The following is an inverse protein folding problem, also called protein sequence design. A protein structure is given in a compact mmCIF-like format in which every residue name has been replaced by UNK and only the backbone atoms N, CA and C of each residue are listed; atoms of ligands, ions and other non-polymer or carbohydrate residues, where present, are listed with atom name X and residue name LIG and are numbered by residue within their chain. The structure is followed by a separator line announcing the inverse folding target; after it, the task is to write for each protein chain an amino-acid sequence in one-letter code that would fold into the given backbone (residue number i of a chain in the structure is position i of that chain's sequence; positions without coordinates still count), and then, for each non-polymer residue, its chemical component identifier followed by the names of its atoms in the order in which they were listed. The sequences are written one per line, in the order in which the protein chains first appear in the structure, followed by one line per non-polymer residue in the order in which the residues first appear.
data_IF_358594939227
#
_entry.id   IF_358594939227
#
_cell.length_a   1.000
_cell.length_b   1.000
_cell.length_c   1.000
_cell.angle_alpha   90.00
_cell.angle_beta   90.00
_cell.angle_gamma   90.00
#
_symmetry.space_group_name_H-M   'P 1'
#
loop_
_entity.id
_entity.type
_entity.pdbx_description
1 polymer ?
#
# COMPACT_ATOMS: atom_id res chain seq x y z
N UNK A 1 -15.23 8.10 15.49
CA UNK A 1 -14.47 7.81 16.61
C UNK A 1 -14.63 9.40 17.43
N UNK A 2 -15.75 10.07 17.18
CA UNK A 2 -16.30 10.71 18.69
C UNK A 2 -14.68 11.85 19.05
N UNK A 3 -13.86 12.27 17.71
CA UNK A 3 -13.17 13.59 17.88
C UNK A 3 -13.74 14.52 16.81
N UNK A 4 -13.23 15.79 17.64
CA UNK A 4 -13.05 16.94 17.22
C UNK A 4 -12.35 17.81 16.20
N UNK A 5 -12.38 17.82 15.01
CA UNK A 5 -11.23 18.04 13.75
C UNK A 5 -11.70 19.43 13.02
N UNK A 6 -10.75 20.19 12.65
CA UNK A 6 -11.00 20.99 11.66
C UNK A 6 -10.67 20.33 10.58
N UNK A 7 -11.27 20.85 9.16
CA UNK A 7 -10.87 20.40 8.38
C UNK A 7 -10.00 21.12 6.92
N UNK A 8 -8.74 20.85 6.56
CA UNK A 8 -8.28 21.62 5.77
C UNK A 8 -8.10 20.85 4.73
N UNK A 9 -8.61 21.20 3.38
CA UNK A 9 -8.74 20.89 2.21
C UNK A 9 -7.37 20.98 1.56
N UNK A 10 -7.14 19.36 1.22
CA UNK A 10 -5.88 19.29 0.15
C UNK A 10 -5.71 18.03 -0.75
N UNK A 11 -6.58 18.49 -2.11
CA UNK A 11 -6.72 17.90 -2.89
C UNK A 11 -6.02 16.94 -3.64
N UNK A 12 -4.63 16.54 -2.83
CA UNK A 12 -4.23 15.08 -3.90
C UNK A 12 -4.41 14.14 -3.91
N UNK A 13 -5.46 13.48 -2.67
CA UNK A 13 -5.60 12.18 -2.52
C UNK A 13 -4.47 11.52 -1.54
N UNK A 14 -3.81 12.47 -0.90
CA UNK A 14 -3.06 12.31 0.59
C UNK A 14 -1.50 11.82 -0.63
N UNK A 15 -1.25 12.40 -1.52
CA UNK A 15 -0.22 12.67 -2.11
C UNK A 15 1.13 13.66 -1.34
N UNK A 16 2.04 14.05 -2.09
CA UNK A 16 3.25 14.68 -1.96
C UNK A 16 2.98 16.05 -0.85
N UNK A 17 1.74 16.88 -0.84
CA UNK A 17 1.19 17.97 -0.78
C UNK A 17 0.46 17.68 0.57
N UNK A 18 -0.28 16.41 0.52
CA UNK A 18 -0.77 15.96 2.39
C UNK A 18 0.27 15.34 3.07
N UNK A 19 1.16 15.06 2.56
CA UNK A 19 2.45 14.49 2.96
C UNK A 19 3.30 15.73 4.09
N UNK A 20 3.66 16.63 2.93
CA UNK A 20 4.01 17.84 3.12
C UNK A 20 3.50 18.28 4.71
N UNK A 21 1.98 18.66 4.45
CA UNK A 21 1.36 19.26 5.56
C UNK A 21 1.61 18.78 6.73
N UNK A 22 1.50 17.63 6.93
CA UNK A 22 1.83 16.45 8.00
C UNK A 22 2.89 16.68 8.36
N UNK A 23 4.33 17.12 7.97
CA UNK A 23 5.47 17.15 8.11
C UNK A 23 5.68 18.22 8.65
N UNK A 24 5.08 19.08 7.62
CA UNK A 24 5.22 20.91 8.25
C UNK A 24 4.61 21.15 9.45
N UNK A 25 3.59 20.24 10.02
CA UNK A 25 2.63 20.31 11.29
C UNK A 25 1.67 20.95 10.73
N UNK A 26 1.17 21.77 9.60
CA UNK A 26 -0.14 22.42 9.23
C UNK A 26 -1.25 21.59 9.27
N UNK A 27 -1.13 20.20 9.42
CA UNK A 27 -2.17 19.15 10.27
C UNK A 27 -1.67 18.00 10.70
N UNK A 28 -2.36 17.29 11.18
CA UNK A 28 -1.91 16.82 12.68
C UNK A 28 -2.57 14.97 12.16
N UNK A 29 -2.90 15.14 11.09
CA UNK A 29 -4.22 13.88 11.04
C UNK A 29 -4.05 14.14 9.41
N UNK A 30 -3.51 13.13 8.76
CA UNK A 30 -4.02 12.79 6.93
C UNK A 30 -4.26 11.68 6.18
N UNK A 31 -5.50 11.36 5.77
CA UNK A 31 -5.82 10.51 4.64
C UNK A 31 -4.61 9.96 3.70
N UNK A 32 -3.91 9.04 4.28
CA UNK A 32 -3.35 8.74 2.66
C UNK A 32 -3.41 7.21 2.58
N UNK A 33 -3.10 6.56 1.37
CA UNK A 33 -3.06 5.31 1.09
C UNK A 33 -2.10 4.24 1.86
N UNK A 34 -2.56 3.09 2.18
CA UNK A 34 -1.32 2.67 3.34
C UNK A 34 -0.33 1.87 2.34
N UNK A 35 -0.34 1.77 1.55
CA UNK A 35 0.78 1.24 0.39
C UNK A 35 1.54 2.07 -0.34
N UNK A 36 1.28 3.75 0.24
CA UNK A 36 2.12 4.57 -0.07
C UNK A 36 3.54 4.64 0.69
N UNK A 37 4.88 4.90 -0.22
CA UNK A 37 5.97 4.86 0.31
C UNK A 37 6.42 5.69 1.41
N UNK A 38 5.57 6.91 1.34
CA UNK A 38 5.84 8.18 2.41
C UNK A 38 5.64 7.62 3.83
N UNK A 39 4.42 7.03 4.10
CA UNK A 39 4.71 6.19 5.27
C UNK A 39 6.32 5.47 5.66
N UNK A 40 6.82 5.22 5.08
CA UNK A 40 8.05 4.22 5.70
C UNK A 40 9.25 5.42 5.21
N UNK A 41 9.44 6.43 4.28
CA UNK A 41 10.44 6.85 4.88
C UNK A 41 10.11 8.33 5.35
N UNK A 42 9.36 8.78 6.18
CA UNK A 42 8.83 9.78 6.88
C UNK A 42 8.41 9.19 7.88
N UNK A 43 8.85 8.06 8.18
CA UNK A 43 8.51 7.38 9.61
C UNK A 43 7.01 7.77 10.21
N UNK A 44 5.76 7.83 9.32
CA UNK A 44 4.79 8.33 9.42
C UNK A 44 3.99 7.03 10.55
N UNK A 45 3.08 7.49 11.48
CA UNK A 45 2.44 6.08 11.89
C UNK A 45 0.75 6.01 11.46
N UNK A 46 0.58 4.80 10.97
CA UNK A 46 -0.44 4.18 10.54
C UNK A 46 -1.58 4.09 12.04
N UNK A 47 -2.80 4.77 11.52
CA UNK A 47 -3.67 4.58 12.76
C UNK A 47 -4.59 3.24 12.23
N UNK A 48 -5.32 2.27 13.31
CA UNK A 48 -6.18 1.51 12.92
C UNK A 48 -7.40 1.79 12.77
N UNK A 49 -8.31 1.03 12.11
CA UNK A 49 -9.44 1.25 11.62
C UNK A 49 -10.76 0.52 12.29
N UNK A 50 -10.60 0.28 14.04
CA UNK A 50 -11.09 -0.60 14.52
C UNK A 50 -12.86 -0.73 14.45
N UNK A 51 -13.52 0.49 13.67
CA UNK A 51 -15.00 0.39 12.73
C UNK A 51 -14.79 -0.10 11.46
N UNK A 52 -14.10 0.12 11.06
CA UNK A 52 -14.20 -0.45 9.53
C UNK A 52 -14.74 0.61 8.93
N UNK A 53 -14.50 1.96 9.02
CA UNK A 53 -15.48 2.94 8.14
C UNK A 53 -14.79 2.99 6.75
N UNK A 54 -13.26 2.44 6.68
CA UNK A 54 -12.52 1.88 5.28
C UNK A 54 -12.93 0.72 4.24
N UNK A 55 -13.07 0.62 3.89
CA UNK A 55 -12.95 -0.56 3.02
C UNK A 55 -11.91 -1.55 2.41
N UNK A 56 -11.98 -2.55 3.22
CA UNK A 56 -10.11 -3.56 2.74
C UNK A 56 -10.15 -3.26 1.45
N UNK A 57 -9.03 -3.15 0.80
CA UNK A 57 -8.73 -3.04 -0.73
C UNK A 57 -7.43 -4.02 -0.74
N UNK A 58 -7.68 -5.54 -0.51
CA UNK A 58 -6.87 -6.25 -0.56
C UNK A 58 -6.99 -6.65 -2.37
N UNK A 59 -5.63 -6.83 -2.61
CA UNK A 59 -5.35 -7.50 -3.58
C UNK A 59 -5.07 -8.70 -4.09
N UNK A 60 -6.07 -9.46 -5.10
CA UNK A 60 -5.94 -10.93 -4.92
C UNK A 60 -6.50 -11.02 -6.52
N UNK A 61 -6.08 -11.85 -7.08
CA UNK A 61 -5.92 -12.44 -8.36
C UNK A 61 -7.08 -13.43 -9.30
N UNK A 62 -7.93 -12.59 -9.76
CA UNK A 62 -9.30 -12.94 -10.33
C UNK A 62 -8.64 -13.31 -11.88
N UNK A 63 -9.22 -14.65 -12.17
CA UNK A 63 -8.83 -15.37 -13.54
C UNK A 63 -10.37 -16.08 -13.88
N UNK A 64 -10.20 -16.17 -15.27
CA UNK A 64 -11.32 -17.06 -15.70
C UNK A 64 -11.45 -18.71 -15.07
N UNK A 65 -12.51 -19.40 -15.15
CA UNK A 65 -12.97 -20.41 -14.53
C UNK A 65 -12.21 -21.89 -14.89
N UNK A 66 -11.60 -22.09 -15.99
CA UNK A 66 -10.95 -22.95 -16.32
C UNK A 66 -9.10 -22.54 -16.69
N UNK A 67 -8.91 -21.78 -15.96
CA UNK A 67 -7.17 -21.72 -15.58
C UNK A 67 -6.71 -22.80 -15.28
N UNK A 68 -5.44 -23.20 -15.26
CA UNK A 68 -4.66 -24.39 -14.96
C UNK A 68 -4.28 -24.73 -13.68
N UNK A 69 -4.85 -25.93 -13.39
CA UNK A 69 -4.74 -26.22 -11.69
C UNK A 69 -3.59 -26.14 -11.45
N UNK A 70 -2.22 -25.95 -11.97
CA UNK A 70 -0.61 -26.07 -11.40
C UNK A 70 -0.22 -24.35 -11.76
N UNK A 71 -1.36 -23.44 -12.50
CA UNK A 71 -1.23 -22.07 -12.25
C UNK A 71 -2.00 -21.50 -11.37
N UNK A 72 -3.43 -22.14 -11.03
CA UNK A 72 -3.83 -21.62 -9.57
C UNK A 72 -3.43 -22.28 -8.40
N UNK A 73 -2.21 -22.89 -8.62
CA UNK A 73 -1.45 -23.47 -7.14
C UNK A 73 -0.23 -22.26 -6.86
N UNK A 74 0.46 -21.56 -7.87
CA UNK A 74 1.42 -20.38 -8.34
C UNK A 74 0.81 -19.88 -7.87
N UNK A 75 -0.48 -19.11 -8.43
CA UNK A 75 -1.00 -18.25 -7.93
C UNK A 75 -1.34 -18.13 -6.89
N UNK A 76 -1.86 -18.99 -5.47
CA UNK A 76 -2.09 -19.32 -4.54
C UNK A 76 -0.89 -19.12 -3.78
N UNK A 77 0.46 -19.80 -4.27
CA UNK A 77 1.35 -19.51 -3.20
C UNK A 77 1.85 -17.84 -3.24
N UNK A 78 1.70 -17.03 -4.39
CA UNK A 78 2.06 -15.60 -4.11
C UNK A 78 1.19 -15.19 -3.36
N UNK A 79 -0.14 -15.08 -3.61
CA UNK A 79 -0.89 -14.45 -2.67
C UNK A 79 -0.69 -14.76 -1.40
N UNK A 80 -0.53 -16.02 -0.68
CA UNK A 80 -0.32 -16.48 0.59
C UNK A 80 0.99 -15.69 1.14
N UNK A 81 1.83 -15.46 0.02
CA UNK A 81 3.31 -14.24 0.10
C UNK A 81 3.02 -13.13 0.17
N UNK A 82 2.16 -12.62 -0.64
CA UNK A 82 1.75 -10.73 -0.76
C UNK A 82 1.41 -10.30 0.39
N UNK A 83 2.24 -9.94 1.80
CA UNK A 83 1.48 -9.17 2.76
C UNK A 83 1.43 -7.84 2.55
N UNK A 84 0.53 -6.73 3.23
CA UNK A 84 0.68 -5.79 3.31
C UNK A 84 1.89 -4.70 3.11
N UNK A 85 2.95 -5.24 3.92
CA UNK A 85 4.50 -4.55 4.32
C UNK A 85 4.95 -4.99 2.86
N UNK A 86 4.90 -6.17 2.62
CA UNK A 86 5.71 -6.72 1.51
C UNK A 86 5.34 -5.61 0.29
N UNK A 87 3.35 -5.90 0.07
CA UNK A 87 3.24 -4.53 -1.58
C UNK A 87 3.84 -3.21 -0.83
N UNK A 88 3.70 -2.28 0.15
CA UNK A 88 4.73 -1.22 0.32
C UNK A 88 6.39 -1.15 0.31
N UNK A 89 6.94 -2.99 0.38
CA UNK A 89 8.68 -2.28 0.28
C UNK A 89 8.72 -2.66 -1.73
N UNK A 90 7.63 -3.54 -2.19
CA UNK A 90 7.39 -3.33 -4.25
C UNK A 90 7.36 -2.19 -4.65
N UNK A 91 6.71 -1.68 -3.83
CA UNK A 91 6.12 -0.30 -4.14
C UNK A 91 6.93 1.39 -4.08
N UNK A 92 8.02 1.68 -2.58
CA UNK A 92 8.97 1.92 -2.32
C UNK A 92 10.18 1.50 -3.81
N UNK A 93 10.88 0.70 -4.12
CA UNK A 93 11.34 0.07 -5.15
C UNK A 93 11.12 0.77 -6.81
N UNK A 94 9.41 0.70 -6.27
CA UNK A 94 8.89 1.30 -7.95
C UNK A 94 9.08 2.34 -8.31
N UNK A 95 8.66 3.12 -7.19
CA UNK A 95 8.62 4.78 -7.19
C UNK A 95 9.28 5.57 -6.58
N UNK A 96 10.29 5.49 -6.06
CA UNK A 96 11.22 5.90 -4.92
C UNK A 96 12.69 5.78 -6.16
N UNK A 97 13.06 4.52 -6.14
CA UNK A 97 14.44 3.50 -6.57
C UNK A 97 14.36 3.32 -8.25
N UNK A 98 13.03 3.66 -8.68
CA UNK A 98 12.44 3.40 -10.41
C UNK A 98 13.01 2.86 -11.06
N UNK A 99 12.77 1.09 -10.44
CA UNK A 99 13.23 0.08 -11.05
C UNK A 99 11.87 -0.30 -11.56
N UNK A 100 12.28 -1.00 -12.67
CA UNK A 100 11.22 -1.85 -13.26
C UNK A 100 10.38 -2.55 -12.70
N UNK A 101 9.22 -2.92 -12.98
CA UNK A 101 8.33 -3.57 -12.07
C UNK A 101 8.92 -5.22 -12.88
N UNK A 102 9.31 -5.33 -13.80
CA UNK A 102 9.84 -6.81 -14.37
C UNK A 102 11.41 -7.86 -13.50
N UNK A 103 12.03 -6.76 -12.55
CA UNK A 103 13.10 -6.56 -12.01
C UNK A 103 13.11 -7.54 -10.66
N UNK A 104 11.50 -6.02 -10.02
CA UNK A 104 11.34 -6.06 -9.06
C UNK A 104 10.35 -7.32 -8.51
N UNK A 105 9.36 -7.66 -9.59
CA UNK A 105 8.88 -8.88 -9.94
C UNK A 105 9.57 -10.28 -9.21
N UNK A 106 10.51 -10.11 -10.60
CA UNK A 106 11.86 -11.37 -10.77
C UNK A 106 12.54 -11.66 -9.03
N UNK A 107 12.82 -10.91 -8.45
CA UNK A 107 13.52 -10.76 -7.34
C UNK A 107 12.68 -11.16 -6.43
N UNK A 108 11.79 -10.65 -6.13
CA UNK A 108 10.62 -10.85 -5.32
C UNK A 108 10.24 -12.19 -5.18
N UNK A 109 9.89 -13.03 -6.53
CA UNK A 109 9.83 -14.37 -6.81
C UNK A 109 10.94 -15.08 -6.13
N UNK A 110 11.90 -14.94 -6.53
CA UNK A 110 13.11 -15.37 -6.37
C UNK A 110 13.39 -15.59 -4.66
N UNK A 111 13.17 -14.33 -4.40
CA UNK A 111 13.69 -14.40 -2.44
C UNK A 111 12.06 -15.24 -1.47
N UNK A 112 10.81 -14.79 -2.31
CA UNK A 112 9.92 -15.83 -1.82
C UNK A 112 8.97 -17.04 -2.23
N UNK A 113 9.51 -17.56 -3.35
CA UNK A 113 9.35 -18.94 -3.49
C UNK A 113 9.97 -19.56 -4.12
#
# INVERSE_FOLDING_TARGET
YGVDVDFAPIEDKGGPLTVKALLDGDVQLANIFSASPDIKVNDLVVLDDPQGMFLSSHVVPLTVSDLDPKAVEVLNKVQAKLTADGLLDLNVRSSQDQESADVIAREWIEQNL
#
